data_IF_777404078345
#
_entry.id   IF_777404078345
#
_cell.length_a   1.000
_cell.length_b   1.000
_cell.length_c   1.000
_cell.angle_alpha   90.00
_cell.angle_beta   90.00
_cell.angle_gamma   90.00
#
_symmetry.space_group_name_H-M   'P 1'
#
loop_
_entity.id
_entity.type
_entity.pdbx_description
1 polymer ?
#
# COMPACT_ATOMS: atom_id res chain seq x y z
N UNK A 1 3.84 -1.15 -15.73
CA UNK A 1 4.02 -2.32 -14.58
C UNK A 1 5.13 -2.51 -15.14
N UNK A 2 6.29 -3.04 -14.07
CA UNK A 2 7.79 -3.43 -14.60
C UNK A 2 8.21 -4.92 -14.26
N UNK A 3 8.63 -5.59 -14.63
CA UNK A 3 9.80 -6.83 -13.98
C UNK A 3 10.32 -6.65 -12.56
N UNK A 4 9.79 -7.37 -11.56
CA UNK A 4 9.95 -7.08 -10.27
C UNK A 4 10.65 -8.17 -9.69
N UNK A 5 10.58 -9.53 -10.10
CA UNK A 5 10.30 -10.91 -9.37
C UNK A 5 9.82 -10.89 -8.33
N UNK A 6 8.76 -10.63 -8.83
CA UNK A 6 7.31 -10.89 -7.69
C UNK A 6 7.36 -12.01 -7.56
N UNK A 7 7.12 -12.76 -6.08
CA UNK A 7 6.80 -14.27 -5.84
C UNK A 7 6.00 -15.16 -6.82
N UNK A 8 5.14 -14.30 -7.18
CA UNK A 8 4.08 -14.75 -8.36
C UNK A 8 4.30 -14.60 -9.70
N UNK A 9 5.27 -14.15 -9.97
CA UNK A 9 6.06 -14.04 -11.40
C UNK A 9 5.14 -12.66 -11.95
N UNK A 10 4.27 -12.06 -11.63
CA UNK A 10 3.52 -11.00 -11.97
C UNK A 10 4.19 -9.62 -12.03
N UNK A 11 4.17 -8.81 -13.10
CA UNK A 11 4.49 -7.61 -13.68
C UNK A 11 4.01 -6.43 -12.30
N UNK A 12 5.26 -5.96 -11.68
CA UNK A 12 4.40 -4.81 -10.21
C UNK A 12 4.43 -3.19 -11.38
N UNK A 13 3.07 -2.99 -10.51
CA UNK A 13 2.79 -1.77 -10.96
C UNK A 13 2.35 -1.01 -9.81
N UNK A 14 2.42 -1.55 -8.77
CA UNK A 14 2.58 -0.46 -7.52
C UNK A 14 3.21 -0.39 -6.77
N UNK A 15 3.92 0.34 -5.83
CA UNK A 15 5.46 0.52 -5.47
C UNK A 15 5.07 1.46 -3.93
N UNK A 16 5.26 1.36 -2.82
CA UNK A 16 5.25 1.69 -1.80
C UNK A 16 6.99 1.86 -1.00
N UNK A 17 7.35 2.64 -0.79
CA UNK A 17 8.61 3.38 -0.27
C UNK A 17 8.53 3.45 0.93
N UNK A 18 8.36 3.00 2.18
CA UNK A 18 9.10 2.96 3.31
C UNK A 18 10.37 3.56 4.53
N UNK A 19 10.18 4.46 4.49
CA UNK A 19 12.06 5.05 5.33
C UNK A 19 11.50 5.29 6.58
N UNK A 20 12.28 4.35 7.63
CA UNK A 20 12.31 4.58 9.12
C UNK A 20 14.15 4.78 9.62
N UNK A 21 13.96 5.68 10.74
CA UNK A 21 15.67 6.20 10.94
C UNK A 21 15.67 4.64 11.91
N UNK A 22 17.22 4.86 11.59
CA UNK A 22 17.91 3.57 12.68
C UNK A 22 16.97 2.98 13.97
N UNK A 23 17.10 4.24 14.93
CA UNK A 23 16.15 3.52 15.90
C UNK A 23 14.58 3.56 16.16
N UNK A 24 14.35 3.40 15.31
CA UNK A 24 12.74 3.58 14.86
C UNK A 24 11.55 2.46 15.67
N UNK A 25 12.02 1.37 16.04
CA UNK A 25 12.16 0.15 16.99
C UNK A 25 10.59 -0.61 15.81
N UNK A 26 10.19 -0.65 16.46
CA UNK A 26 8.41 -1.32 15.57
C UNK A 26 7.44 -0.37 14.50
N UNK A 27 7.89 0.63 14.93
CA UNK A 27 7.04 1.13 14.83
C UNK A 27 7.18 1.18 13.05
N UNK A 28 8.12 1.65 12.03
CA UNK A 28 7.90 1.15 10.52
C UNK A 28 7.37 -0.40 10.49
N UNK A 29 7.12 -1.43 11.10
CA UNK A 29 6.38 -2.49 11.16
C UNK A 29 4.58 -2.45 10.70
N UNK A 30 4.26 -1.68 12.17
CA UNK A 30 3.12 -1.46 12.42
C UNK A 30 2.88 -0.20 10.88
N UNK A 31 3.64 0.75 10.59
CA UNK A 31 2.87 1.21 8.99
C UNK A 31 3.25 0.37 7.81
N UNK A 32 4.28 -0.48 7.87
CA UNK A 32 4.33 -1.32 6.79
C UNK A 32 2.57 -2.54 6.97
N UNK A 33 2.57 -2.79 7.77
CA UNK A 33 1.22 -3.73 8.46
C UNK A 33 -0.19 -2.95 7.54
N UNK A 34 0.25 -2.12 8.13
CA UNK A 34 -1.58 -1.33 7.55
C UNK A 34 -1.33 -1.06 5.84
N UNK A 35 0.06 -0.58 5.39
CA UNK A 35 0.12 0.10 4.10
C UNK A 35 -0.17 -1.54 3.19
N UNK A 36 0.12 -3.23 4.02
CA UNK A 36 -0.07 -4.05 3.32
C UNK A 36 -1.53 -4.89 3.56
N UNK A 37 -2.44 -3.97 4.41
CA UNK A 37 -3.20 -4.46 4.29
C UNK A 37 -4.31 -3.54 3.15
N UNK A 38 -4.19 -2.21 3.62
CA UNK A 38 -4.43 -1.68 2.38
C UNK A 38 -4.35 -1.89 0.62
N UNK A 39 -3.11 -2.23 0.36
CA UNK A 39 -2.55 -2.51 -1.23
C UNK A 39 -3.37 -4.27 -1.21
N UNK A 40 -3.84 -4.95 -0.63
CA UNK A 40 -4.52 -5.85 -0.09
C UNK A 40 -5.93 -6.23 -0.78
N UNK A 41 -6.59 -5.05 -0.45
CA UNK A 41 -7.84 -4.85 -0.74
C UNK A 41 -7.89 -4.48 -2.41
N UNK A 42 -9.23 -5.23 -3.14
CA UNK A 42 -8.97 -4.76 -4.93
C UNK A 42 -9.51 -3.92 -5.49
N UNK A 43 -10.63 -2.90 -4.30
CA UNK A 43 -11.66 -2.20 -4.42
C UNK A 43 -10.23 -0.70 -4.72
N UNK A 44 -9.55 -0.91 -3.49
CA UNK A 44 -8.85 0.23 -3.59
C UNK A 44 -8.12 0.66 -4.04
N UNK A 45 -7.27 -0.56 -4.64
CA UNK A 45 -6.21 -0.89 -5.38
C UNK A 45 -6.48 -0.69 -7.08
N UNK A 46 -7.86 -1.49 -7.37
CA UNK A 46 -8.23 -0.88 -8.56
C UNK A 46 -8.96 0.70 -8.67
N UNK A 47 -9.70 1.65 -7.47
CA UNK A 47 -9.18 2.88 -7.22
C UNK A 47 -8.06 3.71 -7.67
N UNK A 48 -7.15 3.40 -6.88
CA UNK A 48 -5.37 3.90 -7.29
C UNK A 48 -4.93 3.99 -8.37
N UNK A 49 -5.70 2.57 -9.39
CA UNK A 49 -4.48 2.09 -10.89
C UNK A 49 -5.64 2.82 -11.68
N UNK A 50 -6.94 3.73 -10.95
CA UNK A 50 -7.88 4.30 -12.53
C UNK A 50 -7.72 5.71 -12.13
N UNK A 51 -7.15 6.14 -11.10
CA UNK A 51 -6.85 7.84 -10.92
C UNK A 51 -4.70 8.06 -11.27
N UNK A 52 -5.10 9.60 -11.75
CA UNK A 52 -3.67 10.20 -11.78
C UNK A 52 -3.34 11.31 -11.07
N UNK A 53 -4.88 11.45 -9.87
CA UNK A 53 -4.24 12.80 -8.93
C UNK A 53 -3.87 11.97 -7.83
N UNK A 54 -3.00 12.95 -7.50
CA UNK A 54 -1.86 12.55 -6.00
C UNK A 54 -3.02 12.69 -5.21
N UNK A 55 -3.53 13.82 -5.03
CA UNK A 55 -4.72 13.99 -3.55
C UNK A 55 -5.09 12.80 -3.56
N UNK A 56 -6.21 12.21 -4.46
CA UNK A 56 -7.04 11.07 -4.28
C UNK A 56 -6.00 9.70 -4.14
N UNK A 57 -4.98 9.53 -4.61
CA UNK A 57 -3.88 8.61 -3.94
C UNK A 57 -3.82 8.72 -2.40
N UNK A 58 -3.25 9.90 -2.05
CA UNK A 58 -3.51 10.31 -0.66
C UNK A 58 -4.09 9.73 0.01
N UNK A 59 -5.62 10.31 -0.29
CA UNK A 59 -7.14 9.97 0.36
C UNK A 59 -6.94 8.47 0.38
N UNK A 60 -7.30 7.72 -0.58
CA UNK A 60 -7.13 6.54 -0.73
C UNK A 60 -6.48 5.42 0.88
N UNK A 61 -4.96 6.16 0.41
CA UNK A 61 -4.44 5.58 1.12
C UNK A 61 -4.72 5.50 2.93
N UNK A 62 -4.87 6.76 3.11
CA UNK A 62 -5.14 7.39 4.48
C UNK A 62 -6.36 7.25 4.54
N UNK A 63 -7.18 6.52 4.25
CA UNK A 63 -8.72 6.25 4.06
C UNK A 63 -8.60 5.22 5.33
N UNK A 64 -8.77 5.22 6.69
CA UNK A 64 -9.25 3.80 7.53
C UNK A 64 -10.09 3.24 7.26
N UNK A 65 -10.92 2.02 6.68
CA UNK A 65 -11.13 1.01 6.57
C UNK A 65 -11.32 1.01 8.05
N UNK A 66 -12.62 1.17 8.85
CA UNK A 66 -12.75 0.35 9.63
C UNK A 66 -12.67 -0.84 9.98
N UNK A 67 -12.01 -1.76 10.81
CA UNK A 67 -11.66 -3.03 10.78
C UNK A 67 -13.19 -4.18 11.07
N UNK A 68 -13.84 -4.42 9.43
CA UNK A 68 -14.68 -5.63 9.73
C UNK A 68 -13.86 -6.52 10.19
N UNK A 69 -13.76 -7.06 11.59
CA UNK A 69 -13.25 -8.03 11.82
C UNK A 69 -14.24 -8.69 12.06
N UNK A 70 -14.38 -9.72 11.20
CA UNK A 70 -15.49 -11.02 11.50
C UNK A 70 -14.88 -12.16 12.99
#
# INVERSE_FOLDING_TARGET
>A
PVDFEALDDQPVDLVFLLLAPEGAGADHLKALSRIARVLRDADTVAKIRGTRDAVAIHALLSDTQASHAA
#
